data_IF_143703439141
#
_entry.id   IF_143703439141
#
_cell.length_a   1.000
_cell.length_b   1.000
_cell.length_c   1.000
_cell.angle_alpha   90.00
_cell.angle_beta   90.00
_cell.angle_gamma   90.00
#
_symmetry.space_group_name_H-M   'P 1'
#
loop_
_entity.id
_entity.type
_entity.pdbx_description
1 polymer ?
#
# COMPACT_ATOMS: atom_id res chain seq x y z
N UNK A 1 0.01 -11.85 -4.33
CA UNK A 1 -0.04 -10.56 -5.05
C UNK A 1 -0.42 -9.63 -3.99
N UNK A 2 0.25 -8.43 -3.73
CA UNK A 2 -0.43 -6.97 -3.14
C UNK A 2 -0.72 -5.99 -4.02
N UNK A 3 -1.91 -5.69 -3.59
CA UNK A 3 -2.57 -4.35 -4.31
C UNK A 3 -2.44 -3.16 -3.11
N UNK A 4 -1.68 -2.27 -4.16
CA UNK A 4 -1.00 -0.69 -3.42
C UNK A 4 -2.22 0.37 -4.13
N UNK A 5 -3.15 -0.05 -3.19
CA UNK A 5 -4.36 1.61 -3.87
C UNK A 5 -3.76 2.84 -2.96
N UNK A 6 -3.44 3.65 -4.17
CA UNK A 6 -2.63 5.23 -3.62
C UNK A 6 -2.98 6.33 -5.01
N UNK A 7 -2.56 7.15 -5.01
CA UNK A 7 -2.29 8.13 -6.32
C UNK A 7 -1.08 8.34 -6.53
N UNK A 8 -0.75 8.66 -8.22
CA UNK A 8 0.34 8.83 -8.96
C UNK A 8 0.88 10.38 -7.76
N UNK A 9 2.37 10.68 -7.52
CA UNK A 9 2.64 12.26 -7.26
C UNK A 9 2.24 12.10 -5.85
N UNK A 10 1.88 11.16 -5.31
CA UNK A 10 1.93 10.93 -3.77
C UNK A 10 3.19 10.56 -3.02
N UNK A 11 3.70 10.91 -2.49
CA UNK A 11 5.14 10.77 -2.12
C UNK A 11 5.64 9.65 -1.12
N UNK A 12 4.21 9.28 -0.24
CA UNK A 12 4.07 7.91 0.46
C UNK A 12 4.25 6.82 -0.23
N UNK A 13 2.69 6.95 -1.52
CA UNK A 13 2.68 6.14 -2.28
C UNK A 13 3.97 5.64 -3.31
N UNK A 14 4.65 6.44 -3.43
CA UNK A 14 6.19 5.94 -4.38
C UNK A 14 7.35 5.09 -3.88
N UNK A 15 7.25 5.51 -2.34
CA UNK A 15 8.33 5.36 -1.67
C UNK A 15 7.75 3.58 -1.35
N UNK A 16 6.20 3.50 -1.04
CA UNK A 16 5.74 1.91 -0.60
C UNK A 16 6.30 1.07 -2.23
N UNK A 17 5.95 2.22 -3.62
CA UNK A 17 6.04 1.22 -4.76
C UNK A 17 7.39 0.35 -4.44
N UNK A 18 8.32 1.39 -4.29
CA UNK A 18 9.99 1.16 -4.42
C UNK A 18 10.13 0.17 -3.71
N UNK A 19 9.67 0.64 -2.37
CA UNK A 19 10.25 -0.69 -1.26
C UNK A 19 9.75 -2.23 -1.86
N UNK A 20 9.04 -2.31 -2.04
CA UNK A 20 8.15 -3.50 -2.89
C UNK A 20 9.00 -4.17 -3.94
N UNK A 21 9.07 -3.14 -4.97
CA UNK A 21 9.75 -3.48 -5.81
C UNK A 21 11.10 -4.20 -5.32
N UNK A 22 11.83 -3.43 -4.90
CA UNK A 22 13.43 -3.65 -4.36
C UNK A 22 13.52 -5.20 -3.36
N UNK A 23 12.50 -5.13 -2.68
CA UNK A 23 11.67 -6.76 -1.98
C UNK A 23 11.52 -7.80 -2.78
N UNK A 24 11.19 -7.33 -3.96
CA UNK A 24 10.62 -8.61 -5.15
C UNK A 24 9.34 -9.21 -4.64
N UNK A 25 8.28 -8.39 -4.22
CA UNK A 25 7.49 -8.58 -3.80
C UNK A 25 6.66 -7.97 -4.72
N UNK A 26 5.67 -8.81 -5.98
CA UNK A 26 4.64 -8.65 -6.59
C UNK A 26 3.69 -8.01 -6.49
N UNK A 27 3.63 -7.08 -6.95
CA UNK A 27 2.45 -5.86 -6.25
C UNK A 27 1.66 -5.23 -7.30
N UNK A 28 0.44 -5.04 -7.56
CA UNK A 28 -0.11 -3.91 -8.48
C UNK A 28 -1.03 -2.65 -8.17
N UNK A 29 -0.22 -1.74 -8.61
CA UNK A 29 -1.12 -0.46 -8.35
C UNK A 29 -2.48 -0.52 -8.85
N UNK A 30 -3.42 0.02 -7.63
CA UNK A 30 -4.45 0.69 -8.25
C UNK A 30 -4.86 2.35 -7.78
N UNK A 31 -4.74 2.86 -9.43
CA UNK A 31 -5.06 4.38 -9.12
C UNK A 31 -6.02 4.65 -8.48
N UNK A 32 -6.24 5.32 -7.38
CA UNK A 32 -7.38 5.84 -6.81
C UNK A 32 -8.21 7.32 -6.96
N UNK A 33 -6.84 7.69 -8.40
CA UNK A 33 -7.85 8.77 -8.99
C UNK A 33 -8.84 8.02 -10.30
N UNK A 34 -8.30 7.16 -10.52
CA UNK A 34 -9.46 6.62 -11.86
C UNK A 34 -10.13 5.61 -11.46
N UNK A 35 -10.37 5.21 -10.25
CA UNK A 35 -11.19 4.06 -9.74
C UNK A 35 -11.64 4.72 -8.51
N UNK A 36 -12.69 4.81 -9.02
CA UNK A 36 -14.07 5.23 -7.68
C UNK A 36 -13.87 4.02 -6.70
N UNK A 37 -13.91 3.30 -6.71
CA UNK A 37 -14.09 2.01 -5.57
C UNK A 37 -12.73 1.95 -4.75
N UNK A 38 -11.29 2.35 -5.51
CA UNK A 38 -10.51 2.30 -4.93
C UNK A 38 -9.84 4.01 -4.07
N UNK A 39 -10.52 4.72 -4.85
CA UNK A 39 -10.74 6.04 -3.98
C UNK A 39 -11.66 6.11 -2.90
N UNK A 40 -12.89 5.22 -2.62
CA UNK A 40 -13.95 5.35 -1.62
C UNK A 40 -13.10 4.34 -0.54
N UNK A 41 -12.55 3.38 -0.58
CA UNK A 41 -11.49 2.53 -0.04
C UNK A 41 -10.48 3.26 0.70
N UNK A 42 -10.09 4.14 0.25
CA UNK A 42 -8.56 4.52 0.69
C UNK A 42 -8.56 5.95 1.21
N UNK A 43 -10.00 6.35 0.86
CA UNK A 43 -10.72 7.50 2.23
C UNK A 43 -11.41 6.76 3.09
N UNK A 44 -11.85 5.82 3.04
CA UNK A 44 -12.72 5.22 3.88
C UNK A 44 -11.34 4.22 5.48
N UNK A 45 -10.20 4.07 4.76
CA UNK A 45 -9.19 3.76 5.66
C UNK A 45 -8.37 4.29 6.56
N UNK A 46 -7.81 5.03 4.91
CA UNK A 46 -6.49 6.10 5.46
C UNK A 46 -7.00 7.53 5.54
N UNK A 47 -7.84 7.88 5.10
CA UNK A 47 -9.18 9.36 5.17
C UNK A 47 -8.72 10.35 4.33
N UNK A 48 -7.66 10.13 3.38
CA UNK A 48 -7.96 10.55 2.12
C UNK A 48 -6.47 9.99 1.06
N UNK A 49 -6.68 10.06 -0.05
CA UNK A 49 -5.87 9.50 -0.76
C UNK A 49 -4.14 10.09 -1.15
N UNK A 50 -4.00 11.10 -0.37
CA UNK A 50 -2.60 11.60 -0.18
C UNK A 50 -2.71 11.15 1.31
N UNK A 51 -2.90 11.14 2.20
CA UNK A 51 -2.90 10.99 3.58
C UNK A 51 -1.98 9.55 4.42
N UNK A 52 -2.56 8.59 3.24
CA UNK A 52 -1.99 6.87 3.26
C UNK A 52 -2.10 6.11 2.32
N UNK A 53 -1.63 5.33 2.32
CA UNK A 53 -1.35 4.02 1.27
C UNK A 53 -2.14 3.04 1.91
N UNK A 54 -2.72 2.28 1.26
CA UNK A 54 -3.81 1.21 1.58
C UNK A 54 -3.28 -0.29 0.76
N UNK A 55 -2.47 -1.42 1.58
CA UNK A 55 -1.74 -2.42 1.25
C UNK A 55 -3.20 -3.51 1.20
N UNK A 56 -3.06 -4.22 0.22
CA UNK A 56 -4.40 -5.29 0.34
C UNK A 56 -3.59 -6.76 -0.19
N UNK A 57 -2.99 -7.48 0.70
CA UNK A 57 -2.94 -8.97 0.19
C UNK A 57 -3.37 -10.00 0.81
N UNK A 58 -3.67 -11.10 0.70
CA UNK A 58 -4.83 -12.86 0.99
C UNK A 58 -5.64 -12.02 1.61
N UNK A 59 -6.83 -11.35 1.40
CA UNK A 59 -7.26 -10.94 2.02
C UNK A 59 -7.59 -9.63 3.49
N UNK A 60 -6.20 -9.66 3.78
CA UNK A 60 -5.81 -8.75 4.77
C UNK A 60 -5.61 -7.44 4.16
N UNK A 61 -5.97 -6.27 4.88
CA UNK A 61 -6.03 -4.80 4.35
C UNK A 61 -5.43 -3.84 5.43
N UNK A 62 -4.22 -3.54 5.37
CA UNK A 62 -3.41 -2.73 6.40
C UNK A 62 -3.15 -1.16 5.52
N UNK A 63 -3.09 -0.09 6.44
CA UNK A 63 -2.82 1.36 5.83
C UNK A 63 -1.94 1.84 6.73
N UNK A 64 -0.72 2.46 5.23
CA UNK A 64 0.62 3.17 6.00
C UNK A 64 0.07 4.67 5.54
N UNK A 65 0.14 5.36 6.69
CA UNK A 65 0.13 6.68 7.00
C UNK A 65 1.40 7.53 7.39
N UNK A 66 2.02 6.65 7.30
CA UNK A 66 3.64 7.41 7.37
C UNK A 66 4.75 5.99 7.01
N UNK A 67 5.62 6.64 5.91
CA UNK A 67 6.39 5.47 5.66
C UNK A 67 7.49 5.99 5.64
N UNK A 68 8.04 5.38 6.35
CA UNK A 68 9.52 4.70 7.74
C UNK A 68 9.52 3.55 7.51
N UNK A 69 11.50 3.39 7.53
CA UNK A 69 11.74 1.96 7.49
C UNK A 69 10.97 0.62 8.45
N UNK A 70 11.02 1.43 9.78
CA UNK A 70 10.33 0.67 10.53
C UNK A 70 9.17 -0.19 9.68
N UNK A 71 7.53 0.74 9.63
CA UNK A 71 6.59 0.53 9.16
C UNK A 71 6.44 -0.20 7.71
N UNK A 72 7.48 -0.33 6.93
CA UNK A 72 7.85 -1.11 5.97
C UNK A 72 8.08 -2.66 5.95
N UNK A 73 9.41 -2.47 7.12
CA UNK A 73 9.95 -3.83 7.31
C UNK A 73 8.75 -4.44 8.45
N UNK A 74 8.21 -3.60 9.24
CA UNK A 74 6.98 -4.54 9.95
C UNK A 74 5.77 -5.10 9.37
N UNK A 75 5.53 -4.21 8.35
CA UNK A 75 4.30 -4.78 6.92
C UNK A 75 5.10 -6.09 6.72
N UNK A 76 6.55 -5.45 6.05
CA UNK A 76 6.94 -6.76 4.81
C UNK A 76 7.17 -8.04 6.11
N UNK A 77 7.38 -8.02 7.48
CA UNK A 77 7.52 -9.19 8.23
C UNK A 77 6.27 -9.95 7.98
N UNK A 78 5.07 -9.12 8.37
CA UNK A 78 3.82 -10.02 8.50
C UNK A 78 3.26 -10.95 6.93
N UNK A 79 3.77 -9.68 5.98
CA UNK A 79 3.30 -10.72 4.31
C UNK A 79 4.87 -11.53 4.18
N UNK A 80 5.99 -11.46 4.72
CA UNK A 80 6.41 -13.02 4.59
C UNK A 80 6.04 -14.11 5.54
N UNK A 81 5.63 -13.78 6.56
CA UNK A 81 4.84 -14.69 8.03
C UNK A 81 3.67 -15.66 7.28
N UNK A 82 3.52 -15.61 6.29
CA UNK A 82 1.96 -15.69 5.36
C UNK A 82 2.50 -16.58 4.14
N UNK A 83 3.58 -16.19 3.88
CA UNK A 83 4.59 -16.98 2.41
C UNK A 83 5.24 -18.30 3.09
N UNK A 84 5.14 -19.02 4.27
CA UNK A 84 5.28 -19.71 4.66
C UNK A 84 4.46 -21.08 5.00
#
# INVERSE_FOLDING_TARGET
MVRVYGVLGCGPCEIVKMFLAQKGVPFEFVNAREDEEALKKVTALAGSPTAGVVLEWDGKTEVIRGVSPATLNAWYARYREKAS
#
